data_IF_520769880898
#
_entry.id   IF_520769880898
#
_cell.length_a   1.000
_cell.length_b   1.000
_cell.length_c   1.000
_cell.angle_alpha   90.00
_cell.angle_beta   90.00
_cell.angle_gamma   90.00
#
_symmetry.space_group_name_H-M   'P 1'
#
loop_
_entity.id
_entity.type
_entity.pdbx_description
1 polymer ?
#
# COMPACT_ATOMS: atom_id res chain seq x y z
N UNK A 1 -65.89 8.45 -10.69
CA UNK A 1 -65.44 7.25 -10.66
C UNK A 1 -64.35 6.61 -11.23
N UNK A 2 -63.66 6.62 -9.77
CA UNK A 2 -61.79 6.09 -9.77
C UNK A 2 -61.28 6.52 -10.38
N UNK A 3 -60.55 7.14 -9.93
CA UNK A 3 -59.05 7.27 -10.02
C UNK A 3 -58.02 6.54 -9.06
N UNK A 4 -57.25 5.46 -8.90
CA UNK A 4 -55.96 4.96 -7.94
C UNK A 4 -54.99 5.33 -8.57
N UNK A 5 -54.31 6.90 -8.04
CA UNK A 5 -52.93 6.94 -7.93
C UNK A 5 -52.63 6.16 -7.38
N UNK A 6 -51.03 5.39 -7.88
CA UNK A 6 -50.16 4.16 -7.72
C UNK A 6 -49.14 5.11 -7.10
N UNK A 7 -48.62 6.15 -6.08
CA UNK A 7 -47.60 6.32 -5.75
C UNK A 7 -46.90 5.47 -4.67
N UNK A 8 -46.44 4.46 -4.94
CA UNK A 8 -45.34 3.20 -4.72
C UNK A 8 -44.66 3.33 -5.19
N UNK A 9 -43.80 3.94 -6.27
CA UNK A 9 -42.78 3.61 -7.14
C UNK A 9 -41.91 4.50 -7.08
N UNK A 10 -41.64 5.54 -6.54
CA UNK A 10 -40.90 5.96 -6.19
C UNK A 10 -40.00 5.83 -4.51
N UNK A 11 -39.97 5.26 -3.82
CA UNK A 11 -39.48 5.06 -2.46
C UNK A 11 -38.42 3.76 -2.60
N UNK A 12 -38.57 2.73 -3.42
CA UNK A 12 -38.00 1.43 -3.92
C UNK A 12 -36.64 2.24 -4.65
N UNK A 13 -36.61 3.31 -4.89
CA UNK A 13 -35.57 3.70 -5.90
C UNK A 13 -34.72 4.43 -5.24
N UNK A 14 -34.89 5.23 -4.18
CA UNK A 14 -34.11 5.69 -3.52
C UNK A 14 -32.62 5.16 -2.17
N UNK A 15 -33.13 3.88 -1.92
CA UNK A 15 -32.66 3.13 -1.16
C UNK A 15 -31.65 2.43 -2.09
N UNK A 16 -31.23 1.91 -3.26
CA UNK A 16 -29.84 1.98 -4.15
C UNK A 16 -28.23 2.69 -4.11
N UNK A 17 -28.75 3.95 -3.29
CA UNK A 17 -27.59 4.51 -3.67
C UNK A 17 -26.42 4.96 -2.15
N UNK A 18 -26.76 4.29 -1.37
CA UNK A 18 -26.26 4.40 -0.06
C UNK A 18 -25.32 3.32 0.09
N UNK A 19 -25.39 2.66 -0.71
CA UNK A 19 -23.86 0.75 -0.53
C UNK A 19 -22.91 1.18 -2.05
N UNK A 20 -21.77 2.60 -1.94
CA UNK A 20 -21.08 3.12 -2.44
C UNK A 20 -19.99 3.93 -1.85
N UNK A 21 -19.51 3.54 -0.43
CA UNK A 21 -18.53 4.07 0.31
C UNK A 21 -17.81 3.22 1.04
N UNK A 22 -17.44 1.77 0.73
CA UNK A 22 -16.48 0.71 1.41
C UNK A 22 -15.14 0.54 0.88
N UNK A 23 -14.18 1.66 0.55
CA UNK A 23 -12.93 2.08 0.52
C UNK A 23 -13.13 1.62 1.99
N UNK A 24 -12.35 0.19 2.06
CA UNK A 24 -11.61 -0.20 3.05
C UNK A 24 -10.27 0.09 3.24
N UNK A 25 -10.06 1.97 3.99
CA UNK A 25 -9.36 2.28 4.44
C UNK A 25 -8.62 0.90 5.22
N UNK A 26 -8.10 0.70 4.40
CA UNK A 26 -6.81 -0.04 5.72
C UNK A 26 -6.16 0.50 6.76
N UNK A 27 -7.24 1.02 7.61
CA UNK A 27 -6.65 1.65 8.74
C UNK A 27 -5.79 1.17 9.28
N UNK A 28 -4.14 1.54 9.43
CA UNK A 28 -2.91 0.88 10.07
C UNK A 28 -3.05 1.01 11.05
N UNK A 29 -3.34 0.33 11.82
CA UNK A 29 -2.87 0.16 13.29
C UNK A 29 -1.88 1.51 13.90
N UNK A 30 -2.99 2.26 14.40
CA UNK A 30 -1.93 3.68 15.07
C UNK A 30 -1.40 2.66 16.23
N UNK A 31 -0.14 2.32 16.25
CA UNK A 31 0.40 1.80 17.13
C UNK A 31 1.40 2.94 17.72
N UNK A 32 1.82 2.63 19.24
CA UNK A 32 2.49 4.31 19.54
C UNK A 32 4.06 4.36 19.70
N UNK A 33 4.66 3.72 17.98
CA UNK A 33 5.59 4.09 17.59
C UNK A 33 6.39 3.64 17.55
N UNK A 34 6.65 2.56 18.55
CA UNK A 34 7.43 1.72 18.88
C UNK A 34 6.96 0.01 18.64
N UNK A 35 7.60 -0.48 18.12
CA UNK A 35 7.33 -2.23 17.59
C UNK A 35 7.81 -2.82 18.25
N UNK A 36 6.87 -4.11 19.19
CA UNK A 36 7.80 -4.86 20.97
C UNK A 36 8.51 -5.89 19.72
N UNK A 37 7.65 -5.98 18.91
CA UNK A 37 8.98 -7.26 18.26
C UNK A 37 10.30 -7.27 17.42
N UNK A 38 10.44 -5.42 17.41
CA UNK A 38 11.96 -4.84 16.86
C UNK A 38 13.25 -5.05 18.38
N UNK A 39 12.48 -5.20 19.88
CA UNK A 39 13.06 -5.05 20.55
C UNK A 39 14.12 -6.68 21.24
N UNK A 40 15.21 -6.72 21.38
CA UNK A 40 15.61 -7.97 22.01
C UNK A 40 15.65 -7.74 23.47
N UNK A 41 14.65 -8.33 23.94
CA UNK A 41 14.39 -8.42 25.75
C UNK A 41 15.28 -9.11 26.30
N UNK A 42 16.35 -9.92 25.58
CA UNK A 42 17.55 -10.90 26.31
C UNK A 42 18.66 -10.03 26.75
N UNK A 43 18.82 -8.74 25.74
CA UNK A 43 19.68 -7.69 26.06
C UNK A 43 19.20 -6.82 27.66
N UNK A 44 19.97 -6.25 28.29
CA UNK A 44 20.51 -5.34 29.21
C UNK A 44 20.13 -4.32 28.81
N UNK A 45 19.40 -3.43 28.76
CA UNK A 45 19.40 -1.80 28.09
C UNK A 45 20.94 -1.21 29.00
N UNK A 46 20.89 -1.06 29.73
CA UNK A 46 22.02 -0.64 30.86
C UNK A 46 23.32 -1.20 30.02
N UNK A 47 23.28 -2.21 29.46
CA UNK A 47 24.71 -3.16 29.36
C UNK A 47 24.86 -2.79 27.63
N UNK A 48 23.68 -3.28 27.04
CA UNK A 48 24.00 -2.73 24.87
C UNK A 48 22.48 -2.89 24.56
N UNK A 49 22.25 -1.12 24.60
CA UNK A 49 20.49 -0.48 24.13
C UNK A 49 20.47 -0.72 23.03
N UNK A 50 21.87 -0.56 22.38
CA UNK A 50 21.70 -0.80 20.74
C UNK A 50 21.06 -2.31 20.53
N UNK A 51 21.54 -3.48 20.99
CA UNK A 51 20.85 -4.70 21.29
C UNK A 51 19.91 -4.70 21.51
N UNK A 52 19.75 -4.12 23.24
CA UNK A 52 17.60 -4.17 23.42
C UNK A 52 17.20 -3.67 22.28
N UNK A 53 17.38 -2.32 21.83
CA UNK A 53 16.63 -1.28 21.16
C UNK A 53 16.16 -1.91 19.50
N UNK A 54 17.45 -2.73 19.12
CA UNK A 54 17.00 -3.06 17.31
C UNK A 54 17.21 -5.03 17.35
N UNK A 55 17.90 -5.07 18.08
CA UNK A 55 18.18 -6.85 18.15
C UNK A 55 17.17 -7.35 17.63
N UNK A 56 15.58 -7.41 18.03
CA UNK A 56 14.46 -7.80 17.21
C UNK A 56 14.51 -7.66 15.67
N UNK A 57 14.81 -6.28 15.37
CA UNK A 57 14.40 -5.71 13.83
C UNK A 57 15.71 -6.69 13.44
N UNK A 58 17.07 -6.71 13.42
CA UNK A 58 18.24 -7.21 13.09
C UNK A 58 17.90 -8.70 12.79
N UNK A 59 17.83 -9.13 13.65
CA UNK A 59 17.27 -10.78 13.62
C UNK A 59 16.15 -11.09 12.02
N UNK A 60 15.12 -10.48 12.00
CA UNK A 60 14.13 -10.53 11.66
C UNK A 60 14.71 -9.79 10.16
N UNK A 61 15.74 -9.07 10.00
CA UNK A 61 16.23 -8.29 8.22
C UNK A 61 17.70 -8.64 8.25
N UNK A 62 17.94 -9.87 8.33
CA UNK A 62 19.02 -10.20 8.12
C UNK A 62 19.47 -9.26 6.08
N UNK A 63 21.27 -8.79 6.59
CA UNK A 63 21.30 -7.51 5.57
C UNK A 63 21.70 -9.07 4.08
N UNK A 64 20.80 -8.95 3.21
CA UNK A 64 21.06 -9.19 2.34
C UNK A 64 22.41 -9.19 1.02
N UNK A 65 22.69 -10.46 0.42
CA UNK A 65 24.15 -10.49 -0.19
C UNK A 65 24.83 -9.15 -0.93
N UNK A 66 23.32 -8.34 -1.91
CA UNK A 66 23.78 -7.68 -2.40
C UNK A 66 24.30 -6.08 -1.49
N UNK A 67 24.00 -6.29 -0.81
CA UNK A 67 23.74 -4.97 0.43
C UNK A 67 25.08 -4.67 1.45
N UNK A 68 25.51 -4.05 1.45
CA UNK A 68 26.90 -3.47 2.82
C UNK A 68 25.84 -3.32 3.88
N UNK A 69 24.84 -2.13 3.43
CA UNK A 69 24.19 -2.48 4.64
C UNK A 69 22.39 -2.46 4.54
N UNK A 70 21.89 -2.52 5.37
CA UNK A 70 20.20 -2.70 5.61
C UNK A 70 19.76 -1.82 6.53
N UNK A 71 18.93 -1.20 5.98
CA UNK A 71 17.95 -0.62 7.18
C UNK A 71 16.26 -0.26 6.71
N UNK A 72 15.59 0.54 7.56
CA UNK A 72 14.55 0.94 7.26
C UNK A 72 14.45 2.02 6.20
N UNK A 73 15.50 2.19 5.60
CA UNK A 73 16.01 3.66 4.13
C UNK A 73 15.38 2.50 3.01
N UNK A 74 16.31 1.61 3.37
CA UNK A 74 16.88 0.51 2.36
C UNK A 74 15.39 -0.40 1.97
N UNK A 75 14.18 -0.58 2.50
CA UNK A 75 13.64 -1.38 2.57
C UNK A 75 12.40 0.00 2.25
N UNK A 76 12.43 1.05 2.17
CA UNK A 76 11.36 2.07 2.16
C UNK A 76 12.04 2.20 0.36
N UNK A 77 13.64 2.53 -0.07
CA UNK A 77 13.64 2.68 -1.58
C UNK A 77 13.48 1.30 -2.32
N UNK A 78 13.38 0.25 -1.85
CA UNK A 78 13.19 -0.49 -2.61
C UNK A 78 11.42 -0.92 -2.89
N UNK A 79 10.33 -0.90 -1.52
CA UNK A 79 8.99 -0.73 -1.67
C UNK A 79 8.84 0.21 -2.96
N UNK A 80 9.37 1.42 -2.90
CA UNK A 80 9.41 2.47 -3.72
C UNK A 80 9.00 1.83 -5.09
N UNK A 81 10.42 1.59 -5.31
CA UNK A 81 11.29 0.78 -6.74
C UNK A 81 9.87 -0.05 -7.50
N UNK A 82 9.81 -0.84 -6.27
CA UNK A 82 8.29 -1.98 -6.96
C UNK A 82 7.21 -1.41 -7.28
N UNK A 83 6.51 -0.72 -6.07
CA UNK A 83 5.43 0.10 -6.38
C UNK A 83 5.52 0.95 -7.84
N UNK A 84 6.38 2.40 -8.20
CA UNK A 84 6.58 2.49 -9.46
C UNK A 84 6.90 1.62 -10.18
N UNK A 85 7.77 0.39 -10.22
CA UNK A 85 7.75 -0.27 -11.51
C UNK A 85 5.95 -1.17 -11.54
N UNK A 86 5.59 -1.45 -10.46
CA UNK A 86 4.29 -2.01 -10.85
C UNK A 86 3.43 -0.85 -11.39
N UNK A 87 3.55 0.28 -11.33
CA UNK A 87 2.86 1.34 -11.64
C UNK A 87 2.63 1.28 -13.15
N UNK A 88 4.12 1.31 -13.67
CA UNK A 88 4.80 1.35 -15.01
C UNK A 88 4.30 0.08 -16.00
N UNK A 89 4.26 -1.02 -15.41
CA UNK A 89 3.89 -2.76 -15.98
C UNK A 89 2.46 -2.58 -16.42
N UNK A 90 1.35 -1.67 -15.06
CA UNK A 90 -0.04 -1.46 -15.50
C UNK A 90 -0.36 -0.73 -16.51
N UNK A 91 0.46 0.34 -16.55
CA UNK A 91 0.38 1.28 -17.67
C UNK A 91 0.99 0.70 -19.10
N UNK A 92 1.51 0.33 -19.17
CA UNK A 92 1.79 -0.86 -20.16
C UNK A 92 0.91 -2.07 -21.02
N UNK A 93 0.33 -2.25 -19.58
CA UNK A 93 -0.60 -3.34 -20.19
C UNK A 93 -2.08 -2.98 -20.43
N UNK A 94 -2.46 -1.59 -20.35
CA UNK A 94 -3.77 -0.71 -20.35
C UNK A 94 -3.84 -0.46 -21.40
N UNK A 95 -4.82 0.63 -22.31
CA UNK A 95 -4.66 1.51 -23.39
C UNK A 95 -4.90 2.28 -22.80
N UNK A 96 -4.32 3.54 -23.55
CA UNK A 96 -4.75 4.92 -22.83
C UNK A 96 -5.00 5.77 -23.90
N UNK A 97 -5.33 6.86 -23.85
CA UNK A 97 -5.47 7.97 -24.67
C UNK A 97 -4.59 8.63 -25.28
N UNK A 98 -4.71 8.64 -26.76
CA UNK A 98 -3.61 9.01 -27.42
C UNK A 98 -2.69 10.26 -27.36
N UNK A 99 -1.58 10.17 -26.90
CA UNK A 99 -0.83 11.26 -26.92
C UNK A 99 -0.59 11.43 -25.04
N UNK A 100 -1.39 11.01 -24.49
CA UNK A 100 -1.32 11.16 -23.15
C UNK A 100 0.20 10.78 -22.05
N UNK A 101 0.37 10.96 -21.63
CA UNK A 101 1.53 10.94 -20.25
C UNK A 101 1.12 9.26 -20.40
N UNK A 102 0.00 8.57 -19.90
CA UNK A 102 -0.32 7.28 -19.84
C UNK A 102 0.70 6.34 -20.63
N UNK A 103 0.33 6.76 -22.18
CA UNK A 103 0.35 6.04 -22.92
C UNK A 103 1.82 6.12 -23.11
N UNK A 104 2.51 7.32 -23.28
CA UNK A 104 3.71 7.70 -23.84
C UNK A 104 4.70 6.62 -23.25
N UNK A 105 4.52 6.98 -21.64
CA UNK A 105 5.40 5.94 -20.46
C UNK A 105 4.83 4.25 -20.62
N UNK A 106 3.99 4.00 -20.80
CA UNK A 106 3.72 2.47 -21.03
C UNK A 106 4.08 1.86 -22.19
N UNK A 107 4.13 2.82 -23.72
CA UNK A 107 5.00 2.53 -24.55
C UNK A 107 6.53 2.85 -24.56
N UNK A 108 7.15 3.45 -23.66
CA UNK A 108 8.41 3.09 -23.50
C UNK A 108 9.07 1.86 -22.76
N UNK A 109 8.19 1.40 -21.91
CA UNK A 109 8.16 0.42 -21.22
C UNK A 109 8.41 -0.58 -22.21
N UNK A 110 7.41 -0.89 -22.84
CA UNK A 110 7.42 -2.25 -23.73
C UNK A 110 8.18 -2.04 -25.01
N UNK A 111 9.21 -0.90 -25.19
CA UNK A 111 10.37 -0.87 -26.34
C UNK A 111 11.76 -1.13 -25.50
N UNK A 112 11.98 -1.15 -24.44
CA UNK A 112 12.67 -0.61 -23.61
C UNK A 112 13.14 -2.86 -23.20
N UNK A 113 11.86 -3.36 -22.74
CA UNK A 113 11.73 -4.35 -21.93
C UNK A 113 11.57 -5.36 -22.97
#
# INVERSE_FOLDING_TARGET
>A
MFMKANHLLPIAAFCLMTASCNTGKQQAELTAGIQLANLDTTALPGTDFYQYACGGWMKNNPIPAEYSQYGSFTILAENNRKQIQGLIEELAATQHEAGSVAQKSGDLYKIVM
#
